data_IF_622745156752
#
_entry.id   IF_622745156752
#
_cell.length_a   1.000
_cell.length_b   1.000
_cell.length_c   1.000
_cell.angle_alpha   90.00
_cell.angle_beta   90.00
_cell.angle_gamma   90.00
#
_symmetry.space_group_name_H-M   'P 1'
#
loop_
_entity.id
_entity.type
_entity.pdbx_description
1 polymer ?
#
# COMPACT_ATOMS: atom_id res chain seq x y z
N UNK A 1 -16.51 25.56 37.90
CA UNK A 1 -16.90 24.18 37.43
C UNK A 1 -17.37 23.95 35.69
N UNK A 2 -18.01 25.23 35.41
CA UNK A 2 -18.41 25.34 34.33
C UNK A 2 -17.55 26.11 32.85
N UNK A 3 -16.32 26.22 33.45
CA UNK A 3 -15.65 27.22 32.79
C UNK A 3 -14.68 25.77 32.29
N UNK A 4 -14.09 24.97 33.13
CA UNK A 4 -13.13 23.59 32.90
C UNK A 4 -13.85 22.68 32.37
N UNK A 5 -15.29 22.67 31.90
CA UNK A 5 -15.51 21.59 31.49
C UNK A 5 -15.74 21.97 29.99
N UNK A 6 -15.81 23.48 29.62
CA UNK A 6 -16.00 23.93 28.34
C UNK A 6 -14.60 23.91 27.47
N UNK A 7 -13.41 23.75 28.75
CA UNK A 7 -11.70 23.74 27.96
C UNK A 7 -11.73 22.98 28.08
N UNK A 8 -12.01 21.78 28.27
CA UNK A 8 -11.85 20.07 27.98
C UNK A 8 -12.91 19.65 27.01
N UNK A 9 -13.95 19.57 26.72
CA UNK A 9 -14.93 19.75 25.76
C UNK A 9 -14.14 20.37 24.13
N UNK A 10 -13.07 21.37 24.16
CA UNK A 10 -12.47 22.15 23.08
C UNK A 10 -11.67 21.50 23.13
N UNK A 11 -10.95 20.83 23.86
CA UNK A 11 -9.38 20.07 23.91
C UNK A 11 -9.71 18.86 22.82
N UNK A 12 -10.80 18.11 23.04
CA UNK A 12 -11.64 16.83 22.59
C UNK A 12 -11.44 17.02 20.80
N UNK A 13 -11.86 18.05 20.62
CA UNK A 13 -12.61 18.63 19.18
C UNK A 13 -11.26 18.52 18.35
N UNK A 14 -9.97 18.89 18.90
CA UNK A 14 -8.93 18.81 17.78
C UNK A 14 -7.82 17.68 17.66
N UNK A 15 -8.53 16.47 17.98
CA UNK A 15 -7.88 15.22 17.77
C UNK A 15 -8.85 14.21 16.55
N UNK A 16 -9.01 15.11 15.45
CA UNK A 16 -9.43 14.95 14.27
C UNK A 16 -8.39 14.59 13.55
N UNK A 17 -7.67 13.81 13.68
CA UNK A 17 -6.49 13.30 12.44
C UNK A 17 -6.60 13.56 11.40
N UNK A 18 -5.99 14.44 10.06
CA UNK A 18 -6.08 14.18 8.63
C UNK A 18 -5.73 13.18 8.29
N UNK A 19 -6.87 12.35 8.02
CA UNK A 19 -6.44 11.37 7.41
C UNK A 19 -6.91 11.62 5.41
N UNK A 20 -6.09 11.20 4.39
CA UNK A 20 -6.38 11.53 3.19
C UNK A 20 -7.52 10.33 3.23
N UNK A 21 -8.40 10.90 2.21
CA UNK A 21 -9.16 9.90 1.64
C UNK A 21 -8.87 9.62 0.21
N UNK A 22 -9.35 8.48 -0.75
CA UNK A 22 -9.05 7.91 -1.90
C UNK A 22 -9.78 8.95 -2.89
N UNK A 23 -11.43 9.38 -2.54
CA UNK A 23 -12.14 10.38 -3.16
C UNK A 23 -11.45 11.60 -3.49
N UNK A 24 -10.75 12.51 -2.45
CA UNK A 24 -9.84 13.81 -2.56
C UNK A 24 -9.31 13.58 -3.78
N UNK A 25 -8.74 12.57 -4.60
CA UNK A 25 -8.08 12.17 -5.83
C UNK A 25 -8.94 12.26 -6.90
N UNK A 26 -10.31 12.35 -6.85
CA UNK A 26 -11.17 11.70 -7.98
C UNK A 26 -11.07 12.23 -9.30
N UNK A 27 -10.69 14.12 -9.26
CA UNK A 27 -10.81 15.12 -10.11
C UNK A 27 -9.18 15.47 -10.54
N UNK A 28 -8.39 14.63 -9.68
CA UNK A 28 -7.13 14.90 -10.15
C UNK A 28 -6.58 13.68 -11.25
N UNK A 29 -5.66 14.33 -12.49
CA UNK A 29 -5.08 13.94 -13.42
C UNK A 29 -3.50 13.94 -13.60
N UNK A 30 -3.30 12.84 -14.61
CA UNK A 30 -3.53 11.53 -15.01
C UNK A 30 -4.30 10.74 -14.26
N UNK A 31 -5.40 10.01 -15.06
CA UNK A 31 -6.39 9.09 -13.99
C UNK A 31 -4.81 7.95 -13.91
N UNK A 32 -5.07 7.16 -12.52
CA UNK A 32 -4.07 6.27 -12.41
C UNK A 32 -5.10 4.56 -12.76
N UNK A 33 -4.63 4.17 -14.32
CA UNK A 33 -5.00 2.44 -14.58
C UNK A 33 -3.85 1.52 -13.76
N UNK A 34 -4.10 0.69 -12.53
CA UNK A 34 -2.90 -0.08 -12.40
C UNK A 34 -2.19 -1.09 -13.14
N UNK A 35 -3.69 -1.62 -14.40
CA UNK A 35 -3.22 -2.69 -15.08
C UNK A 35 -2.47 -2.50 -16.39
N UNK A 36 -3.10 -1.03 -16.83
CA UNK A 36 -2.22 -0.38 -17.81
C UNK A 36 -0.54 -0.08 -17.03
N UNK A 37 -0.48 0.69 -15.89
CA UNK A 37 0.52 1.30 -15.36
C UNK A 37 1.49 -0.19 -15.24
N UNK A 38 1.24 -1.29 -14.71
CA UNK A 38 1.99 -2.68 -14.65
C UNK A 38 2.20 -3.64 -15.53
N UNK A 39 1.67 -3.14 -16.45
CA UNK A 39 1.91 -4.50 -17.78
C UNK A 39 3.12 -4.12 -18.20
N UNK A 40 3.93 -4.78 -18.18
CA UNK A 40 5.18 -5.48 -18.77
C UNK A 40 6.26 -5.12 -17.95
N UNK A 41 7.58 -4.42 -17.55
CA UNK A 41 8.26 -4.70 -16.72
C UNK A 41 8.23 -2.79 -16.06
N UNK A 42 8.46 -2.85 -15.08
CA UNK A 42 8.90 -2.05 -13.75
C UNK A 42 10.09 -2.06 -13.05
N UNK A 43 10.56 -1.11 -12.40
CA UNK A 43 11.47 -1.48 -11.36
C UNK A 43 10.74 -0.02 -10.44
N UNK A 44 11.06 -0.63 -8.99
CA UNK A 44 11.15 0.65 -7.79
C UNK A 44 12.59 0.28 -6.83
N UNK A 45 12.85 1.20 -6.09
CA UNK A 45 13.16 1.23 -5.16
C UNK A 45 12.77 1.74 -3.65
N UNK A 46 13.23 1.09 -2.68
CA UNK A 46 12.54 1.43 -1.35
C UNK A 46 13.65 1.04 -0.26
N UNK A 47 12.68 1.76 0.87
CA UNK A 47 13.67 1.39 2.31
C UNK A 47 12.69 1.24 3.28
N UNK A 48 13.07 0.46 4.20
CA UNK A 48 12.89 0.38 5.77
C UNK A 48 12.98 1.25 6.45
N UNK A 49 12.42 1.77 7.45
CA UNK A 49 12.84 3.04 8.72
C UNK A 49 12.34 2.16 9.53
N UNK A 50 12.59 2.90 11.01
CA UNK A 50 12.21 2.22 12.40
C UNK A 50 11.43 3.74 12.63
N UNK A 51 10.75 3.59 13.53
CA UNK A 51 9.71 4.73 14.16
C UNK A 51 10.70 5.98 14.79
N UNK A 52 11.98 6.02 14.23
CA UNK A 52 13.01 7.51 14.64
C UNK A 52 13.28 7.68 13.30
N UNK A 53 12.69 6.84 12.25
CA UNK A 53 13.16 7.52 10.68
C UNK A 53 14.49 6.98 10.20
N UNK A 54 15.02 5.86 11.07
CA UNK A 54 16.84 5.76 10.87
C UNK A 54 16.06 4.33 9.86
N UNK A 55 16.94 4.70 8.89
CA UNK A 55 16.86 3.71 7.12
C UNK A 55 17.61 2.05 7.80
N UNK A 56 16.72 1.20 8.23
CA UNK A 56 17.39 -0.13 8.14
C UNK A 56 17.73 -1.04 7.01
N UNK A 57 16.94 -1.11 5.68
CA UNK A 57 17.51 -2.14 4.84
C UNK A 57 16.58 -0.98 3.63
N UNK A 58 17.70 -1.03 2.52
CA UNK A 58 17.24 -1.03 1.33
C UNK A 58 16.84 -1.96 0.11
N UNK A 59 15.88 -2.04 -0.61
CA UNK A 59 15.87 -2.91 -1.67
C UNK A 59 15.73 -2.19 -2.81
N UNK A 60 15.96 -3.13 -3.54
CA UNK A 60 15.30 -2.43 -5.45
C UNK A 60 14.20 -3.72 -5.80
N UNK A 61 13.70 -3.18 -6.60
CA UNK A 61 12.43 -4.65 -7.11
C UNK A 61 12.45 -4.09 -8.60
N UNK A 62 12.24 -5.86 -9.11
CA UNK A 62 11.99 -5.83 -10.37
C UNK A 62 10.74 -6.30 -10.73
N UNK A 63 10.17 -5.66 -11.61
CA UNK A 63 8.06 -6.49 -11.31
C UNK A 63 7.96 -6.25 -12.94
N UNK A 64 8.23 -7.98 -12.86
CA UNK A 64 6.81 -8.25 -14.42
C UNK A 64 5.25 -8.40 -14.10
N UNK A 65 4.52 -7.51 -14.99
CA UNK A 65 3.13 -7.73 -14.89
C UNK A 65 2.67 -8.23 -16.22
N UNK A 66 2.02 -8.79 -16.19
CA UNK A 66 0.49 -9.51 -16.83
C UNK A 66 -0.48 -9.53 -16.79
N UNK A 67 -1.35 -8.78 -17.93
CA UNK A 67 -3.13 -8.69 -17.89
C UNK A 67 -3.59 -9.65 -18.71
N UNK A 68 -4.36 -10.60 -18.32
CA UNK A 68 -5.16 -11.51 -18.80
C UNK A 68 -6.34 -11.26 -18.14
N UNK A 69 -7.15 -10.42 -19.15
CA UNK A 69 -8.90 -10.15 -18.97
C UNK A 69 -8.87 -9.27 -17.77
N UNK A 70 -9.62 -9.33 -16.72
CA UNK A 70 -9.53 -9.06 -15.34
C UNK A 70 -8.99 -8.83 -14.24
N UNK A 71 -7.83 -9.93 -14.83
CA UNK A 71 -6.79 -10.13 -13.45
C UNK A 71 -5.13 -9.54 -14.35
N UNK A 72 -4.85 -8.85 -13.68
CA UNK A 72 -3.49 -8.12 -12.98
C UNK A 72 -2.44 -9.45 -12.37
N UNK A 73 -1.81 -9.80 -13.14
CA UNK A 73 -0.51 -10.75 -12.39
C UNK A 73 0.94 -9.77 -12.03
N UNK A 74 1.12 -9.45 -10.93
CA UNK A 74 2.65 -9.30 -10.80
C UNK A 74 3.94 -10.03 -9.58
N UNK A 75 4.77 -10.15 -10.66
CA UNK A 75 5.81 -11.25 -10.53
C UNK A 75 7.03 -10.15 -9.50
N UNK A 76 7.43 -10.34 -8.42
CA UNK A 76 8.10 -8.92 -7.93
C UNK A 76 9.12 -9.75 -7.18
N UNK A 77 10.50 -9.31 -8.17
CA UNK A 77 12.02 -9.87 -7.73
C UNK A 77 12.55 -8.71 -6.80
N UNK A 78 12.52 -8.81 -5.62
CA UNK A 78 13.79 -7.68 -4.53
C UNK A 78 14.47 -8.71 -4.49
N UNK A 79 15.74 -7.60 -4.30
CA UNK A 79 16.94 -7.83 -3.65
C UNK A 79 17.09 -6.70 -2.89
N UNK A 80 17.69 -7.08 -1.32
CA UNK A 80 17.88 -6.04 -0.60
C UNK A 80 19.30 -5.68 -0.04
N UNK A 81 19.60 -5.15 0.18
CA UNK A 81 21.06 -4.54 0.09
C UNK A 81 22.20 -5.44 1.54
N UNK A 82 21.70 -6.48 1.95
CA UNK A 82 22.02 -7.19 2.83
C UNK A 82 22.22 -8.38 2.00
N UNK A 83 21.98 -8.53 0.64
CA UNK A 83 21.82 -9.43 -0.12
C UNK A 83 20.81 -10.65 -0.16
N UNK A 84 19.62 -10.54 0.80
CA UNK A 84 18.31 -11.39 0.80
C UNK A 84 18.05 -11.03 -0.27
N UNK A 85 17.42 -11.97 -0.88
CA UNK A 85 15.93 -12.10 -2.55
C UNK A 85 14.93 -12.26 -1.85
N UNK A 86 13.97 -11.94 -2.02
CA UNK A 86 12.54 -12.36 -1.82
C UNK A 86 11.90 -12.48 -3.00
N UNK A 87 10.64 -12.94 -3.52
CA UNK A 87 9.90 -13.04 -4.73
C UNK A 87 8.65 -13.23 -4.20
N UNK A 88 7.66 -12.24 -4.52
CA UNK A 88 5.94 -11.99 -4.23
C UNK A 88 5.44 -12.39 -5.60
N UNK A 89 4.67 -12.70 -5.78
CA UNK A 89 3.50 -12.98 -6.91
C UNK A 89 1.89 -12.22 -6.62
N UNK A 90 1.60 -11.55 -6.97
CA UNK A 90 0.24 -10.65 -6.92
C UNK A 90 -0.37 -11.12 -7.64
N UNK A 91 -1.68 -11.46 -7.31
CA UNK A 91 -2.79 -11.90 -8.65
C UNK A 91 -3.87 -10.54 -8.35
N UNK A 92 -4.07 -10.14 -8.80
CA UNK A 92 -5.14 -8.91 -8.83
C UNK A 92 -6.34 -8.70 -9.37
N UNK A 93 -7.36 -8.72 -9.19
CA UNK A 93 -8.78 -8.28 -10.08
C UNK A 93 -9.92 -7.56 -10.16
N UNK A 94 -9.80 -6.67 -11.15
CA UNK A 94 -11.11 -5.93 -10.95
C UNK A 94 -12.30 -6.35 -10.53
N UNK A 95 -12.91 -5.68 -9.45
CA UNK A 95 -14.30 -5.73 -8.77
C UNK A 95 -15.59 -5.06 -9.23
N UNK A 96 -14.72 -3.91 -10.38
CA UNK A 96 -15.74 -2.94 -10.68
C UNK A 96 -15.68 -1.77 -10.02
N UNK A 97 -15.75 -0.24 -10.35
CA UNK A 97 -15.84 0.86 -9.96
C UNK A 97 -14.90 1.22 -9.30
N UNK A 98 -13.82 1.37 -10.29
CA UNK A 98 -12.38 1.44 -9.79
C UNK A 98 -11.70 0.54 -8.13
N UNK A 99 -12.58 -0.66 -7.71
CA UNK A 99 -12.15 -1.38 -6.71
C UNK A 99 -11.56 -2.69 -7.57
N UNK A 100 -10.60 -3.54 -6.90
CA UNK A 100 -9.73 -4.85 -6.67
C UNK A 100 -9.51 -5.20 -5.80
N UNK A 101 -9.27 -6.39 -5.58
CA UNK A 101 -9.27 -7.02 -4.93
C UNK A 101 -7.81 -8.20 -5.62
N UNK A 102 -7.04 -8.62 -4.29
CA UNK A 102 -5.60 -9.32 -4.82
C UNK A 102 -5.59 -10.18 -3.55
N UNK A 103 -4.43 -11.35 -4.07
CA UNK A 103 -4.00 -12.19 -2.74
C UNK A 103 -2.60 -12.28 -3.40
N UNK A 104 -1.66 -12.85 -2.47
CA UNK A 104 -0.49 -13.33 -2.53
C UNK A 104 -0.45 -14.04 -1.61
N UNK A 105 0.96 -14.91 -1.93
CA UNK A 105 1.52 -15.95 -0.67
C UNK A 105 2.04 -15.53 0.26
N UNK A 106 2.71 -14.67 0.84
CA UNK A 106 2.94 -13.91 2.29
C UNK A 106 1.60 -13.39 3.03
N UNK A 107 0.62 -12.89 2.08
CA UNK A 107 -0.80 -12.05 2.63
C UNK A 107 -1.86 -12.55 3.15
N UNK A 108 -2.10 -11.92 4.30
CA UNK A 108 -3.15 -12.70 5.42
C UNK A 108 -4.36 -12.26 4.59
N UNK A 109 -5.71 -13.29 3.78
CA UNK A 109 -6.68 -13.23 3.47
C UNK A 109 -6.39 -12.59 1.67
N UNK A 110 -7.40 -11.51 1.80
CA UNK A 110 -7.70 -10.79 0.60
C UNK A 110 -7.10 -9.12 0.98
N UNK A 111 -6.11 -9.06 -0.09
CA UNK A 111 -5.89 -7.36 -0.03
C UNK A 111 -7.36 -6.70 -0.81
N UNK A 112 -7.40 -5.24 -0.44
CA UNK A 112 -8.57 -4.52 -1.31
C UNK A 112 -7.73 -3.09 -1.65
N UNK A 113 -8.33 -2.76 -3.03
CA UNK A 113 -7.68 -1.52 -3.36
C UNK A 113 -8.40 -1.04 -4.24
N UNK A 114 -8.92 0.72 -4.33
CA UNK A 114 -9.49 1.32 -4.47
C UNK A 114 -8.49 2.55 -5.87
N UNK A 115 -8.99 2.88 -6.85
CA UNK A 115 -8.63 4.16 -7.46
C UNK A 115 -9.44 4.80 -7.68
N UNK A 116 -8.47 6.29 -7.89
CA UNK A 116 -9.26 7.37 -7.66
C UNK A 116 -8.38 8.39 -8.69
N UNK A 117 -8.53 8.88 -9.36
CA UNK A 117 -8.16 10.22 -10.35
C UNK A 117 -6.90 9.67 -10.43
N UNK A 118 -5.69 10.41 -10.03
CA UNK A 118 -4.57 9.90 -10.27
C UNK A 118 -3.80 8.82 -9.30
N UNK A 119 -4.55 8.73 -8.12
CA UNK A 119 -4.57 7.70 -7.01
C UNK A 119 -4.75 6.48 -6.89
N UNK A 120 -4.25 5.27 -6.07
CA UNK A 120 -4.42 4.13 -6.17
C UNK A 120 -4.09 3.97 -4.55
N UNK A 121 -4.94 3.03 -3.76
CA UNK A 121 -4.97 3.12 -2.39
C UNK A 121 -4.74 1.38 -1.78
N UNK A 122 -3.94 0.77 -1.70
CA UNK A 122 -4.21 -0.62 -1.97
C UNK A 122 -3.62 -1.03 0.15
N UNK A 123 -4.70 -2.19 0.54
CA UNK A 123 -4.56 -2.77 1.91
C UNK A 123 -4.63 -3.66 1.85
N UNK A 124 -3.73 -4.11 2.99
CA UNK A 124 -3.46 -5.72 3.26
C UNK A 124 -2.83 -5.64 4.95
N UNK A 125 -2.74 -7.40 4.78
CA UNK A 125 -2.27 -7.81 6.21
C UNK A 125 -1.00 -8.85 5.93
N UNK A 126 -0.47 -8.77 6.25
CA UNK A 126 0.89 -9.71 5.70
C UNK A 126 2.22 -10.26 7.11
N UNK A 127 1.99 -11.07 6.79
CA UNK A 127 3.14 -11.95 8.48
C UNK A 127 4.28 -11.15 7.84
N UNK A 128 5.24 -10.80 8.83
CA UNK A 128 6.37 -10.31 8.47
C UNK A 128 7.33 -10.63 10.10
N UNK A 129 8.05 -11.60 9.07
CA UNK A 129 9.10 -12.11 10.38
C UNK A 129 10.67 -11.65 10.48
N UNK A 130 10.63 -10.56 11.79
CA UNK A 130 11.85 -10.08 11.91
C UNK A 130 12.39 -10.72 13.51
N UNK A 131 13.84 -10.57 13.48
CA UNK A 131 14.53 -11.09 14.53
C UNK A 131 13.93 -12.40 15.54
N UNK A 132 13.24 -13.04 14.55
CA UNK A 132 13.48 -13.99 14.50
C UNK A 132 11.61 -14.48 15.45
N UNK A 133 10.74 -13.70 15.04
CA UNK A 133 9.39 -13.22 15.65
C UNK A 133 8.83 -13.09 14.00
N UNK A 134 7.46 -13.87 14.71
CA UNK A 134 6.59 -13.24 13.11
C UNK A 134 5.44 -12.43 13.90
N UNK A 135 5.42 -11.30 12.76
CA UNK A 135 4.50 -10.14 13.32
C UNK A 135 3.42 -9.80 12.20
N UNK A 136 2.01 -10.02 12.65
CA UNK A 136 0.84 -9.61 11.17
C UNK A 136 0.99 -8.08 11.25
N UNK A 137 1.21 -7.81 10.81
CA UNK A 137 1.35 -6.10 10.02
C UNK A 137 0.41 -5.76 9.36
N UNK A 138 0.05 -4.52 9.63
CA UNK A 138 -1.35 -3.98 8.71
C UNK A 138 -0.42 -3.03 7.66
N UNK A 139 -0.94 -2.89 6.09
CA UNK A 139 -0.57 -1.92 5.19
C UNK A 139 -1.64 -1.31 4.85
N UNK A 140 -1.55 0.18 4.46
CA UNK A 140 -1.77 1.05 3.76
C UNK A 140 -1.06 2.20 2.96
N UNK A 141 -0.74 0.82 1.78
CA UNK A 141 -0.33 1.35 0.39
C UNK A 141 -0.78 2.33 -0.54
N UNK A 142 -0.13 3.50 -0.56
CA UNK A 142 -0.69 4.84 -1.77
C UNK A 142 0.64 5.07 -2.76
N UNK A 143 -0.48 5.17 -4.20
CA UNK A 143 0.32 4.85 -5.20
C UNK A 143 -0.51 6.26 -6.38
N UNK A 144 0.40 7.10 -6.57
CA UNK A 144 0.02 8.58 -7.41
C UNK A 144 0.85 8.80 -8.88
N UNK A 145 -0.46 8.88 -9.71
CA UNK A 145 1.01 9.00 -10.99
C UNK A 145 1.14 10.75 -11.48
#
# INVERSE_FOLDING_TARGET
>A
MKRILALGLTLLLMLTGCSSEINDYQRQQPPLDIFHYFQGKTEAWGMVQDYSGKQLRRFHVEIEGDVVGDTLTLNEHFVYDDGEKQQRVWHIRRTGNGRYEGTAGDIEGVARGQAAGNAFNWRYSMNVTADGKTWLLHFDDWLYL
#
